data_IF_011043664192
#
_entry.id   IF_011043664192
#
_cell.length_a   1.000
_cell.length_b   1.000
_cell.length_c   1.000
_cell.angle_alpha   90.00
_cell.angle_beta   90.00
_cell.angle_gamma   90.00
#
_symmetry.space_group_name_H-M   'P 1'
#
loop_
_entity.id
_entity.type
_entity.pdbx_description
1 polymer ?
#
# COMPACT_ATOMS: atom_id res chain seq x y z
N UNK A 1 18.32 29.30 4.61
CA UNK A 1 16.84 28.79 4.76
C UNK A 1 16.26 29.39 5.88
N UNK A 2 15.11 29.94 5.07
CA UNK A 2 14.50 31.05 5.56
C UNK A 2 13.37 30.19 6.97
N UNK A 3 13.07 31.08 7.93
CA UNK A 3 12.35 30.26 9.59
C UNK A 3 11.19 30.00 8.79
N UNK A 4 10.31 30.07 7.42
CA UNK A 4 9.19 29.57 6.94
C UNK A 4 9.43 27.81 6.60
N UNK A 5 10.32 27.88 6.05
CA UNK A 5 11.25 26.17 5.20
C UNK A 5 11.28 25.33 6.68
N UNK A 6 11.87 25.78 7.51
CA UNK A 6 12.07 25.01 8.92
C UNK A 6 10.37 24.92 9.50
N UNK A 7 9.63 25.53 9.67
CA UNK A 7 8.77 25.09 10.25
C UNK A 7 7.62 24.36 9.62
N UNK A 8 7.98 23.98 7.89
CA UNK A 8 7.03 23.04 6.93
C UNK A 8 7.94 21.48 7.62
N UNK A 9 9.30 21.91 7.52
CA UNK A 9 9.59 20.30 7.80
C UNK A 9 9.20 19.44 9.21
N UNK A 10 9.06 21.00 10.08
CA UNK A 10 8.77 20.65 11.20
C UNK A 10 7.22 19.87 11.62
N UNK A 11 6.60 20.87 10.72
CA UNK A 11 5.54 20.35 10.38
C UNK A 11 5.08 18.63 10.23
N UNK A 12 5.94 18.18 9.28
CA UNK A 12 5.68 17.33 8.48
C UNK A 12 6.41 15.86 9.46
N UNK A 13 7.05 16.39 9.89
CA UNK A 13 8.27 15.28 10.90
C UNK A 13 7.21 15.18 11.82
N UNK A 14 6.47 15.99 12.71
CA UNK A 14 6.10 16.03 14.32
C UNK A 14 4.65 15.41 13.21
N UNK A 15 4.10 15.29 11.96
CA UNK A 15 2.72 14.47 12.03
C UNK A 15 3.28 12.68 11.43
N UNK A 16 4.37 12.78 10.86
CA UNK A 16 4.75 11.28 10.86
C UNK A 16 5.26 10.84 12.23
N UNK A 17 5.62 11.34 13.15
CA UNK A 17 6.06 11.01 14.58
C UNK A 17 4.61 10.62 14.99
N UNK A 18 3.56 11.58 15.20
CA UNK A 18 2.14 10.99 15.65
C UNK A 18 1.47 9.99 15.28
N UNK A 19 1.33 9.53 13.61
CA UNK A 19 1.25 8.74 12.96
C UNK A 19 2.19 7.40 13.53
N UNK A 20 3.09 7.29 13.42
CA UNK A 20 4.23 5.83 14.04
C UNK A 20 3.79 5.91 15.58
N UNK A 21 3.14 6.92 16.22
CA UNK A 21 3.15 6.17 17.84
C UNK A 21 1.77 6.26 18.12
N UNK A 22 0.78 6.64 17.17
CA UNK A 22 -0.33 6.06 17.49
C UNK A 22 -0.70 4.77 17.57
N UNK A 23 -0.09 3.87 17.15
CA UNK A 23 -0.28 2.87 17.00
C UNK A 23 0.06 1.87 18.35
N UNK A 24 0.21 2.69 19.50
CA UNK A 24 0.62 2.08 20.61
C UNK A 24 -0.42 2.51 21.65
N UNK A 25 -1.18 3.72 21.51
CA UNK A 25 -2.50 4.09 21.95
C UNK A 25 -3.91 3.61 21.14
N UNK A 26 -3.53 3.04 20.00
CA UNK A 26 -5.12 2.68 19.59
C UNK A 26 -5.60 0.70 19.41
N UNK A 27 -6.69 0.99 19.70
CA UNK A 27 -7.44 -0.39 19.81
C UNK A 27 -7.23 -1.37 18.18
N UNK A 28 -6.97 -2.53 18.47
CA UNK A 28 -6.53 -3.62 17.61
C UNK A 28 -7.39 -2.80 15.94
N UNK A 29 -8.91 -2.68 16.25
CA UNK A 29 -10.05 -2.47 15.32
C UNK A 29 -9.20 -0.78 14.39
N UNK A 30 -9.01 -0.18 15.81
CA UNK A 30 -8.60 1.20 14.76
C UNK A 30 -7.27 1.36 14.25
N UNK A 31 -6.16 0.54 15.39
CA UNK A 31 -4.58 0.40 14.25
C UNK A 31 -5.38 -0.18 12.96
N UNK A 32 -5.78 -0.94 12.89
CA UNK A 32 -5.55 -1.79 11.34
C UNK A 32 -6.70 -0.37 10.19
N UNK A 33 -7.41 -0.29 10.60
CA UNK A 33 -8.07 1.01 9.57
C UNK A 33 -7.35 2.37 9.25
N UNK A 34 -6.45 2.87 10.20
CA UNK A 34 -5.61 3.62 10.37
C UNK A 34 -4.26 3.21 9.24
N UNK A 35 -3.94 1.62 9.34
CA UNK A 35 -3.41 1.28 8.09
C UNK A 35 -3.68 1.06 7.18
N UNK A 36 -4.78 0.78 6.80
CA UNK A 36 -5.71 0.93 5.78
C UNK A 36 -5.37 2.50 5.04
N UNK A 37 -5.73 2.99 5.80
CA UNK A 37 -5.66 5.10 5.54
C UNK A 37 -4.71 5.42 4.89
N UNK A 38 -3.46 4.39 5.69
CA UNK A 38 -2.17 5.23 5.25
C UNK A 38 -1.88 4.35 4.23
N UNK A 39 -1.86 3.34 3.98
CA UNK A 39 -2.08 2.67 2.33
C UNK A 39 -2.28 3.20 1.42
N UNK A 40 -3.95 3.69 1.50
CA UNK A 40 -4.61 4.39 0.54
C UNK A 40 -4.46 5.95 0.46
N UNK A 41 -3.88 6.32 1.58
CA UNK A 41 -3.21 7.69 1.39
C UNK A 41 -1.64 7.77 1.08
N UNK A 42 -0.74 7.00 0.70
CA UNK A 42 0.23 6.52 0.20
C UNK A 42 0.56 6.06 -1.51
N UNK A 43 -0.81 5.64 -1.31
CA UNK A 43 -1.60 5.20 -2.96
C UNK A 43 -1.86 6.59 -3.91
N UNK A 44 -2.40 6.98 -3.25
CA UNK A 44 -3.11 8.59 -4.01
C UNK A 44 -1.97 9.55 -3.95
N UNK A 45 -1.11 9.78 -3.06
CA UNK A 45 -0.07 10.38 -3.34
C UNK A 45 0.91 9.93 -4.27
N UNK A 46 1.18 9.46 -4.40
CA UNK A 46 1.96 8.21 -5.63
C UNK A 46 1.27 8.51 -6.61
N UNK A 47 0.19 7.96 -6.21
CA UNK A 47 -0.90 8.71 -7.97
C UNK A 47 -0.71 9.94 -8.79
N UNK A 48 -0.81 10.76 -7.47
CA UNK A 48 -0.52 12.40 -8.09
C UNK A 48 0.94 12.69 -8.54
N UNK A 49 1.95 12.19 -7.64
CA UNK A 49 2.98 12.57 -7.95
C UNK A 49 3.23 11.88 -9.28
N UNK A 50 3.00 10.68 -10.04
CA UNK A 50 2.81 9.94 -10.73
C UNK A 50 2.85 10.73 -12.56
N UNK A 51 1.89 10.35 -11.95
CA UNK A 51 0.39 11.21 -12.72
C UNK A 51 0.84 13.26 -13.19
N UNK A 52 0.87 13.77 -12.22
CA UNK A 52 0.89 15.13 -11.96
C UNK A 52 2.75 15.28 -12.46
N UNK A 53 3.70 14.64 -12.18
CA UNK A 53 5.22 15.01 -12.62
C UNK A 53 5.48 14.64 -13.56
N UNK A 54 4.73 13.28 -14.25
CA UNK A 54 5.25 12.28 -15.65
C UNK A 54 4.31 11.84 -16.57
N UNK A 55 3.07 12.28 -16.10
CA UNK A 55 2.27 12.24 -17.56
C UNK A 55 1.87 10.32 -17.67
N UNK A 56 2.71 9.52 -16.88
CA UNK A 56 2.85 7.84 -17.36
C UNK A 56 1.88 7.82 -16.45
N UNK A 57 1.04 6.89 -16.73
CA UNK A 57 0.03 5.84 -16.20
C UNK A 57 0.48 4.51 -16.42
N UNK A 58 0.83 3.96 -16.04
CA UNK A 58 1.09 2.17 -15.61
C UNK A 58 -0.20 1.64 -14.92
N UNK A 59 -0.95 1.29 -14.81
CA UNK A 59 -2.15 0.73 -14.67
C UNK A 59 -1.86 -0.98 -14.77
N UNK A 60 -1.03 -1.20 -16.03
CA UNK A 60 -1.42 -2.35 -16.20
C UNK A 60 -0.32 -3.32 -15.38
N UNK A 61 0.91 -3.22 -15.02
CA UNK A 61 1.83 -3.73 -14.18
C UNK A 61 1.31 -3.41 -13.25
N UNK A 62 0.60 -2.49 -12.50
CA UNK A 62 0.29 -2.82 -10.94
C UNK A 62 -0.81 -3.82 -10.88
N UNK A 63 -1.90 -4.31 -12.10
CA UNK A 63 -2.92 -5.18 -12.34
C UNK A 63 -2.30 -6.25 -12.21
N UNK A 64 -0.85 -6.97 -12.59
CA UNK A 64 -0.18 -7.85 -12.47
C UNK A 64 0.02 -8.03 -11.30
N UNK A 65 0.53 -7.27 -10.46
CA UNK A 65 0.88 -7.37 -8.98
C UNK A 65 0.00 -8.01 -7.96
N UNK A 66 -1.27 -6.87 -8.54
CA UNK A 66 -2.31 -7.06 -7.83
C UNK A 66 -3.15 -8.37 -7.95
N UNK A 67 -3.37 -8.94 -8.74
CA UNK A 67 -4.19 -10.21 -9.33
C UNK A 67 -3.03 -11.09 -8.77
N UNK A 68 -1.52 -11.49 -8.26
CA UNK A 68 -1.02 -12.13 -8.33
C UNK A 68 -1.01 -12.39 -5.99
N UNK A 69 -0.66 -10.99 -5.44
CA UNK A 69 -0.92 -10.86 -4.31
C UNK A 69 -2.49 -11.35 -3.93
N UNK A 70 -3.28 -10.81 -4.77
CA UNK A 70 -5.16 -11.77 -4.04
C UNK A 70 -4.59 -12.87 -4.31
N UNK A 71 -4.60 -13.26 -5.62
CA UNK A 71 -4.92 -15.40 -5.73
C UNK A 71 -3.43 -15.70 -4.71
N UNK A 72 -2.59 -14.99 -3.96
CA UNK A 72 -1.90 -15.57 -3.26
C UNK A 72 -2.82 -15.58 -1.42
N UNK A 73 -3.47 -14.50 -1.33
CA UNK A 73 -3.69 -13.41 -0.26
C UNK A 73 -5.16 -14.01 0.57
N UNK A 74 -6.07 -14.58 -1.21
CA UNK A 74 -7.10 -14.71 -0.39
C UNK A 74 -7.51 -16.44 -0.41
N UNK A 75 -6.84 -17.81 -1.20
CA UNK A 75 -6.93 -18.58 -0.62
C UNK A 75 -5.92 -19.04 0.84
N UNK A 76 -5.15 -17.98 1.23
CA UNK A 76 -3.90 -18.08 2.62
C UNK A 76 -5.93 -17.90 3.93
N UNK A 77 -6.16 -16.73 3.25
CA UNK A 77 -7.06 -16.11 4.28
C UNK A 77 -8.36 -16.93 4.90
N UNK A 78 -9.07 -17.72 3.59
CA UNK A 78 -9.96 -18.06 3.29
C UNK A 78 -10.22 -19.96 3.70
N UNK A 79 -9.11 -20.24 2.94
CA UNK A 79 -8.88 -22.12 2.52
C UNK A 79 -8.06 -22.31 4.23
N UNK A 80 -6.94 -21.40 4.22
CA UNK A 80 -6.30 -21.77 5.48
C UNK A 80 -4.48 -22.59 4.66
N UNK A 81 -4.45 -22.09 3.39
CA UNK A 81 -3.48 -22.47 2.18
C UNK A 81 -2.21 -22.10 3.05
N UNK A 82 -1.17 -23.37 2.81
CA UNK A 82 0.03 -22.65 3.28
C UNK A 82 1.06 -22.44 2.61
N UNK A 83 2.15 -21.60 2.87
CA UNK A 83 3.13 -20.36 1.86
C UNK A 83 3.78 -21.61 0.51
N UNK A 84 3.51 -22.63 0.63
CA UNK A 84 4.08 -23.18 -1.00
C UNK A 84 2.76 -23.14 -1.80
N UNK A 85 1.74 -23.80 -1.45
CA UNK A 85 0.60 -23.42 -2.47
C UNK A 85 -0.07 -22.14 -2.50
N UNK A 86 -0.04 -21.38 -1.77
CA UNK A 86 -0.48 -19.86 -1.91
C UNK A 86 0.56 -19.02 -2.79
N UNK A 87 2.09 -19.20 -2.68
CA UNK A 87 2.67 -18.82 -3.76
C UNK A 87 2.47 -19.11 -5.35
N UNK A 88 1.91 -20.67 -5.53
CA UNK A 88 1.64 -21.07 -7.19
C UNK A 88 0.45 -20.13 -7.34
N UNK A 89 -0.53 -20.36 -6.33
CA UNK A 89 -1.71 -19.59 -6.96
C UNK A 89 -1.60 -18.10 -6.92
N UNK A 90 -0.80 -17.28 -6.40
CA UNK A 90 -0.30 -16.16 -7.03
C UNK A 90 0.46 -16.09 -7.99
N UNK A 91 1.41 -16.70 -8.52
CA UNK A 91 2.23 -17.10 -10.00
C UNK A 91 1.34 -16.98 -10.69
N UNK A 92 0.35 -17.87 -10.63
CA UNK A 92 -0.91 -18.72 -11.48
C UNK A 92 -1.97 -17.18 -11.88
N UNK A 93 -2.02 -16.30 -10.89
CA UNK A 93 -2.59 -15.36 -10.58
C UNK A 93 -2.65 -14.35 -11.96
N UNK A 94 -1.24 -13.65 -11.29
CA UNK A 94 -0.46 -12.72 -12.07
C UNK A 94 -0.41 -13.20 -13.77
N UNK A 95 -0.04 -14.79 -13.92
CA UNK A 95 0.36 -15.16 -14.89
C UNK A 95 -0.89 -15.17 -16.02
N UNK A 96 -2.37 -15.40 -15.75
CA UNK A 96 -3.50 -15.39 -16.14
C UNK A 96 -4.00 -14.19 -16.73
N UNK A 97 -3.43 -13.25 -15.74
CA UNK A 97 -4.08 -11.86 -16.37
C UNK A 97 -2.85 -11.41 -17.19
N UNK A 98 -1.93 -11.65 -17.49
CA UNK A 98 -0.80 -11.62 -17.81
C UNK A 98 -0.87 -12.02 -19.76
N UNK A 99 -1.80 -13.49 -19.72
CA UNK A 99 -2.14 -14.06 -20.85
C UNK A 99 -3.39 -13.37 -21.09
N UNK A 100 -4.12 -12.49 -21.06
CA UNK A 100 -5.53 -11.66 -21.67
C UNK A 100 -5.23 -10.33 -22.23
#
# INVERSE_FOLDING_TARGET
MTRAGIGIWASHLALIAILATAQIWLSPYHTTNLARIMVLAVFAMGYNLAFGYTGLLSLGHALLLAAGMYAAGLPTHLWGFGAGPAFIAGVAGGGLVAAT
#
